data_IF_035190908390
#
_entry.id   IF_035190908390
#
_cell.length_a   1.000
_cell.length_b   1.000
_cell.length_c   1.000
_cell.angle_alpha   90.00
_cell.angle_beta   90.00
_cell.angle_gamma   90.00
#
_symmetry.space_group_name_H-M   'P 1'
#
loop_
_entity.id
_entity.type
_entity.pdbx_description
1 polymer ?
#
# COMPACT_ATOMS: atom_id res chain seq x y z
N UNK A 1 -3.12 15.31 71.98
CA UNK A 1 -2.61 15.07 71.12
C UNK A 1 -2.53 14.36 70.00
N UNK A 2 -3.20 14.50 68.72
CA UNK A 2 -3.55 13.60 67.50
C UNK A 2 -2.42 14.19 66.23
N UNK A 3 -2.19 12.75 66.01
CA UNK A 3 -1.27 12.77 64.77
C UNK A 3 -2.00 12.31 63.66
N UNK A 4 -2.45 13.48 62.70
CA UNK A 4 -3.51 12.74 61.48
C UNK A 4 -1.70 12.85 60.32
N UNK A 5 -2.14 11.49 59.88
CA UNK A 5 -1.04 11.06 58.61
C UNK A 5 -2.01 11.37 57.20
N UNK A 6 -1.33 12.09 56.53
CA UNK A 6 -1.60 12.77 55.43
C UNK A 6 -0.85 11.15 54.15
N UNK A 7 -2.06 10.56 54.02
CA UNK A 7 -1.61 9.45 53.10
C UNK A 7 -1.48 10.30 51.01
N UNK A 8 -0.73 10.34 50.73
CA UNK A 8 -0.34 10.53 49.51
C UNK A 8 -0.34 9.73 48.54
N UNK A 9 -1.50 9.46 48.26
CA UNK A 9 -1.63 8.33 46.81
C UNK A 9 -1.03 9.48 45.57
N UNK A 10 -0.13 8.95 44.73
CA UNK A 10 1.00 8.35 43.73
C UNK A 10 -0.01 8.03 42.74
N UNK A 11 -0.87 8.29 41.89
CA UNK A 11 -1.32 8.07 40.67
C UNK A 11 -0.39 7.82 39.79
N UNK A 12 0.50 7.03 39.36
CA UNK A 12 1.46 6.55 38.19
C UNK A 12 0.99 6.55 37.20
N UNK A 13 0.41 7.12 35.93
CA UNK A 13 0.20 7.40 35.22
C UNK A 13 0.66 6.42 34.27
N UNK A 14 0.01 5.11 33.79
CA UNK A 14 0.49 4.30 33.07
C UNK A 14 0.38 4.98 31.50
N UNK A 15 1.20 5.34 31.39
CA UNK A 15 1.32 5.92 29.21
C UNK A 15 1.57 4.78 28.31
N UNK A 16 0.32 3.75 28.56
CA UNK A 16 0.30 3.07 26.91
C UNK A 16 1.28 3.40 25.90
N UNK A 17 1.92 3.79 25.76
CA UNK A 17 2.96 3.70 24.45
C UNK A 17 2.39 2.54 23.60
N UNK A 18 2.11 3.11 22.28
CA UNK A 18 2.18 1.75 21.46
C UNK A 18 3.19 1.73 20.80
N UNK A 19 3.56 0.14 21.03
CA UNK A 19 4.84 -0.28 20.51
C UNK A 19 4.51 -0.18 18.93
N UNK A 20 4.55 0.87 18.17
CA UNK A 20 4.99 0.31 16.64
C UNK A 20 6.05 -0.47 16.88
N UNK A 21 5.85 -1.34 16.00
CA UNK A 21 7.51 -1.97 15.65
C UNK A 21 8.75 -1.64 15.13
N UNK A 22 9.52 -1.84 15.52
CA UNK A 22 11.07 -0.99 15.13
C UNK A 22 11.08 -0.96 13.72
N UNK A 23 10.26 -1.42 12.77
CA UNK A 23 10.15 -1.97 11.72
C UNK A 23 9.35 -0.99 10.50
N UNK A 24 8.60 -0.53 11.30
CA UNK A 24 7.26 0.63 11.07
C UNK A 24 8.23 2.08 10.58
N UNK A 25 9.45 2.49 10.79
CA UNK A 25 9.98 3.58 10.58
C UNK A 25 10.66 3.24 9.33
N UNK A 26 11.27 2.19 9.00
CA UNK A 26 11.85 2.06 7.93
C UNK A 26 10.98 1.92 6.19
N UNK A 27 9.96 1.61 6.69
CA UNK A 27 9.32 2.06 5.67
C UNK A 27 8.34 3.41 5.15
N UNK A 28 8.81 3.83 6.24
CA UNK A 28 8.11 5.04 6.24
C UNK A 28 9.14 6.55 5.25
N UNK A 29 8.15 7.14 4.01
CA UNK A 29 8.88 7.77 3.18
C UNK A 29 8.01 7.71 1.66
N UNK A 30 8.83 8.49 1.20
CA UNK A 30 8.21 8.07 -1.19
C UNK A 30 8.98 7.09 -1.51
N UNK A 31 8.51 6.47 -2.67
CA UNK A 31 8.66 5.31 -2.96
C UNK A 31 8.21 5.26 -4.63
N UNK A 32 9.15 5.42 -5.60
CA UNK A 32 9.07 5.27 -7.07
C UNK A 32 8.68 4.28 -7.09
N UNK A 33 7.83 4.02 -8.33
CA UNK A 33 7.34 2.90 -9.16
C UNK A 33 8.81 2.57 -10.02
N UNK A 34 9.14 1.06 -10.11
CA UNK A 34 10.25 0.81 -10.52
C UNK A 34 9.49 -0.22 -11.75
N UNK A 35 8.87 -0.94 -11.47
CA UNK A 35 8.38 -1.96 -12.22
C UNK A 35 6.46 -2.34 -11.50
N UNK A 36 6.22 -3.15 -12.30
CA UNK A 36 4.29 -4.01 -12.46
C UNK A 36 3.89 -4.86 -12.73
N UNK A 37 4.57 -5.93 -12.40
CA UNK A 37 4.21 -7.32 -13.03
C UNK A 37 2.96 -8.23 -12.10
N UNK A 38 2.08 -8.69 -13.09
CA UNK A 38 1.09 -9.32 -12.75
C UNK A 38 1.73 -11.08 -13.21
N UNK A 39 1.25 -11.86 -12.55
CA UNK A 39 1.71 -13.19 -12.34
C UNK A 39 0.35 -14.18 -12.39
N UNK A 40 0.19 -14.60 -13.63
CA UNK A 40 -1.34 -15.80 -14.02
C UNK A 40 -0.99 -16.91 -13.26
N UNK A 41 -2.06 -16.89 -11.88
CA UNK A 41 -2.22 -18.42 -11.24
C UNK A 41 -2.00 -19.84 -12.28
N UNK A 42 -3.23 -19.99 -13.34
CA UNK A 42 -3.07 -20.84 -13.78
C UNK A 42 -2.19 -20.94 -14.77
N UNK A 43 -1.17 -20.07 -15.56
CA UNK A 43 0.09 -20.63 -16.44
C UNK A 43 1.51 -20.09 -15.65
N UNK A 44 1.41 -19.22 -15.05
CA UNK A 44 2.85 -18.79 -14.27
C UNK A 44 3.22 -17.77 -15.25
N UNK A 45 2.33 -17.25 -15.88
CA UNK A 45 3.11 -16.26 -17.17
C UNK A 45 3.38 -14.98 -16.34
N UNK A 46 4.31 -14.54 -16.67
CA UNK A 46 4.54 -13.03 -16.20
C UNK A 46 4.17 -11.76 -16.89
N UNK A 47 3.12 -10.81 -16.76
CA UNK A 47 2.90 -9.61 -17.19
C UNK A 47 3.36 -8.63 -17.21
N UNK A 48 3.82 -7.13 -17.85
CA UNK A 48 4.01 -6.12 -17.38
C UNK A 48 2.70 -5.36 -18.03
N UNK A 49 1.78 -5.21 -17.31
CA UNK A 49 0.33 -4.96 -17.72
C UNK A 49 0.00 -3.80 -17.84
N UNK A 50 1.32 -2.94 -16.87
CA UNK A 50 1.44 -1.24 -17.04
C UNK A 50 2.78 -0.96 -18.00
N UNK A 51 3.15 -1.82 -18.71
CA UNK A 51 4.40 -1.75 -19.29
C UNK A 51 5.73 -1.55 -18.87
N UNK A 52 6.52 -1.55 -19.69
CA UNK A 52 8.00 -1.76 -19.37
C UNK A 52 8.66 -0.13 -18.43
N UNK A 53 7.76 0.47 -18.69
CA UNK A 53 8.39 1.66 -17.45
C UNK A 53 6.98 2.48 -17.39
N UNK A 54 6.26 2.14 -16.30
CA UNK A 54 5.34 2.63 -15.35
C UNK A 54 5.72 3.94 -14.67
N UNK A 55 4.50 4.55 -14.00
CA UNK A 55 5.28 5.76 -13.46
C UNK A 55 4.10 5.65 -12.21
N UNK A 56 4.88 6.14 -11.12
CA UNK A 56 3.82 6.63 -10.35
C UNK A 56 4.82 6.47 -8.86
N UNK A 57 3.95 7.01 -7.68
CA UNK A 57 4.78 6.58 -6.64
C UNK A 57 4.20 6.04 -5.43
N UNK A 58 4.19 5.26 -3.94
CA UNK A 58 3.53 5.07 -2.78
C UNK A 58 4.65 5.84 -1.98
N UNK A 59 3.66 6.33 -0.99
CA UNK A 59 3.69 7.27 0.22
C UNK A 59 3.59 6.72 1.53
N UNK A 60 4.33 6.73 2.46
CA UNK A 60 3.96 5.74 3.92
C UNK A 60 4.43 6.83 4.78
N UNK A 61 3.41 7.59 5.32
CA UNK A 61 3.13 8.80 6.42
C UNK A 61 3.81 8.23 7.95
N UNK A 62 4.58 8.80 8.52
CA UNK A 62 4.47 8.30 10.21
C UNK A 62 3.50 8.48 10.79
N UNK A 63 2.30 9.14 10.53
CA UNK A 63 0.89 8.73 11.03
C UNK A 63 -0.10 7.25 10.98
N UNK A 64 0.27 6.84 9.75
CA UNK A 64 -0.19 5.38 10.00
C UNK A 64 -1.05 5.84 8.78
N UNK A 65 -1.08 6.37 7.47
CA UNK A 65 -1.68 7.16 6.45
C UNK A 65 -0.57 6.28 5.44
N UNK A 66 -0.93 5.63 4.03
CA UNK A 66 -0.28 5.19 2.76
C UNK A 66 -1.22 5.83 1.47
N UNK A 67 -0.66 6.14 0.93
CA UNK A 67 -0.72 6.75 -0.50
C UNK A 67 -0.89 6.06 -2.19
N UNK A 68 -1.35 5.59 -3.18
CA UNK A 68 -0.86 4.99 -3.69
C UNK A 68 -1.11 5.67 -4.98
N UNK A 69 -0.57 6.13 -6.32
CA UNK A 69 -0.62 6.34 -7.19
C UNK A 69 -0.09 5.85 -8.74
N UNK A 70 -0.34 4.73 -8.98
CA UNK A 70 0.29 4.16 -10.25
C UNK A 70 -0.38 4.25 -11.23
N UNK A 71 0.45 4.33 -12.51
CA UNK A 71 -0.08 4.46 -13.77
C UNK A 71 1.10 3.79 -14.80
N UNK A 72 0.22 2.92 -16.09
CA UNK A 72 0.81 2.57 -16.85
C UNK A 72 2.15 3.54 -17.61
N UNK A 73 3.05 3.01 -18.48
CA UNK A 73 3.29 3.83 -19.44
C UNK A 73 2.47 3.82 -20.91
N UNK A 74 3.11 5.31 -21.34
CA UNK A 74 2.14 5.80 -22.66
C UNK A 74 0.82 5.91 -22.75
N UNK A 75 0.58 6.86 -21.72
CA UNK A 75 -1.25 7.44 -21.82
C UNK A 75 -0.71 8.75 -22.42
N UNK A 76 -2.00 8.69 -22.64
CA UNK A 76 -2.33 10.25 -23.72
C UNK A 76 -3.62 10.63 -23.07
N UNK A 77 -3.96 11.73 -23.17
CA UNK A 77 -5.42 12.16 -23.28
C UNK A 77 -6.44 11.76 -23.67
N UNK A 78 -7.19 11.50 -23.05
CA UNK A 78 -8.54 10.95 -24.22
C UNK A 78 -9.26 11.97 -24.46
N UNK A 79 -9.73 11.75 -25.53
CA UNK A 79 -10.78 12.27 -26.15
C UNK A 79 -12.17 11.67 -26.30
N UNK A 80 -12.68 10.58 -26.24
CA UNK A 80 -13.46 9.60 -26.30
C UNK A 80 -13.75 8.86 -25.34
N UNK A 81 -15.05 8.37 -24.72
CA UNK A 81 -15.73 8.03 -23.48
C UNK A 81 -14.85 6.98 -23.44
N UNK A 82 -15.04 6.01 -24.30
CA UNK A 82 -14.11 4.50 -24.56
C UNK A 82 -12.75 4.62 -24.19
N UNK A 83 -11.76 6.35 -24.60
CA UNK A 83 -10.53 6.13 -24.27
C UNK A 83 -10.54 6.38 -22.68
N UNK A 84 -11.33 7.22 -21.97
CA UNK A 84 -11.24 7.87 -20.46
C UNK A 84 -11.53 6.21 -20.03
N UNK A 85 -12.07 5.09 -20.50
CA UNK A 85 -12.86 3.79 -19.38
C UNK A 85 -11.48 3.33 -19.88
N UNK A 86 -10.44 3.42 -20.67
CA UNK A 86 -9.10 2.35 -20.78
C UNK A 86 -8.22 3.21 -20.11
N UNK A 87 -8.17 4.14 -19.89
CA UNK A 87 -7.28 4.96 -19.07
C UNK A 87 -7.68 4.60 -17.45
N UNK A 88 -8.86 4.55 -17.29
CA UNK A 88 -9.29 4.22 -15.83
C UNK A 88 -8.37 2.44 -15.30
N UNK A 89 -8.36 1.94 -16.46
CA UNK A 89 -8.23 0.14 -16.78
C UNK A 89 -6.15 0.76 -16.50
N UNK A 90 -5.46 1.81 -16.72
CA UNK A 90 -4.20 1.72 -16.11
C UNK A 90 -3.97 2.89 -15.14
N UNK A 91 -4.75 2.90 -14.43
CA UNK A 91 -4.78 3.32 -13.37
C UNK A 91 -4.83 2.27 -11.83
N UNK A 92 -3.70 2.41 -10.67
CA UNK A 92 -4.35 2.41 -9.51
C UNK A 92 -4.30 3.11 -8.27
N UNK A 93 -5.10 4.08 -7.97
CA UNK A 93 -5.14 4.84 -6.62
C UNK A 93 -5.95 4.36 -5.67
N UNK A 94 -5.28 4.75 -4.69
CA UNK A 94 -6.05 4.38 -3.28
C UNK A 94 -5.43 4.74 -2.06
N UNK A 95 -5.65 5.43 -1.17
CA UNK A 95 -5.59 5.80 0.05
C UNK A 95 -6.14 5.18 1.34
N UNK A 96 -5.42 4.88 2.60
CA UNK A 96 -6.43 4.43 3.82
C UNK A 96 -5.23 4.42 4.66
N UNK A 97 -5.58 3.45 6.01
CA UNK A 97 -4.53 3.71 6.73
C UNK A 97 -3.99 2.55 6.87
N UNK A 98 -2.22 2.15 7.30
CA UNK A 98 -1.79 1.23 6.94
C UNK A 98 -1.39 0.24 8.55
N UNK A 99 -1.31 -0.38 8.74
CA UNK A 99 -0.55 -1.39 10.47
C UNK A 99 0.36 -2.43 9.28
N UNK A 100 1.42 -2.50 10.16
CA UNK A 100 2.30 -3.50 9.73
C UNK A 100 2.52 -5.10 10.46
N UNK A 101 2.98 -5.89 10.39
CA UNK A 101 3.00 -6.88 11.32
C UNK A 101 4.32 -8.03 10.48
N UNK A 102 5.16 -7.92 11.16
CA UNK A 102 6.67 -8.39 10.10
C UNK A 102 6.73 -7.78 8.93
N UNK A 103 6.68 -8.94 7.91
CA UNK A 103 6.78 -8.84 6.12
C UNK A 103 5.84 -8.44 5.56
N UNK A 104 4.67 -7.72 6.40
CA UNK A 104 3.05 -7.93 5.77
C UNK A 104 2.25 -6.48 6.21
N UNK A 105 2.15 -5.58 5.41
CA UNK A 105 1.88 -4.59 5.23
C UNK A 105 0.05 -4.58 5.16
N UNK A 106 -1.04 -3.83 6.52
CA UNK A 106 -2.71 -3.75 6.16
C UNK A 106 -2.88 -2.84 5.44
N UNK A 107 -3.94 -2.33 4.44
CA UNK A 107 -4.17 -1.11 4.34
C UNK A 107 -5.90 -1.35 3.94
N UNK A 108 -6.15 -0.39 5.37
CA UNK A 108 -7.74 -0.17 5.47
C UNK A 108 -8.27 0.92 4.61
N UNK A 109 -8.52 0.72 3.25
CA UNK A 109 -8.99 1.75 2.35
C UNK A 109 -9.93 2.49 2.55
N UNK A 110 -9.74 4.01 2.70
CA UNK A 110 -10.96 4.74 2.82
C UNK A 110 -11.35 5.46 1.58
N UNK A 111 -10.47 5.75 0.42
CA UNK A 111 -10.84 6.39 -0.73
C UNK A 111 -10.12 5.17 -1.84
N UNK A 112 -10.38 4.89 -2.70
CA UNK A 112 -9.60 4.28 -4.05
C UNK A 112 -10.31 4.63 -5.43
N UNK A 113 -9.61 4.72 -6.84
CA UNK A 113 -10.51 4.50 -7.73
C UNK A 113 -11.41 3.73 -8.29
N UNK A 114 -11.11 2.11 -7.70
CA UNK A 114 -12.39 2.00 -8.01
C UNK A 114 -13.01 1.69 -6.42
N UNK A 115 -14.81 1.92 -6.43
CA UNK A 115 -15.03 2.21 -5.45
C UNK A 115 -15.40 0.58 -4.58
N UNK A 116 -15.37 -0.72 -5.37
CA UNK A 116 -15.03 -1.46 -4.76
C UNK A 116 -14.03 -1.62 -3.53
N UNK A 117 -13.34 -1.38 -3.58
CA UNK A 117 -12.17 -1.19 -2.60
C UNK A 117 -12.12 -0.20 -1.81
N UNK A 118 -13.17 0.64 -1.74
CA UNK A 118 -13.57 1.57 -0.50
C UNK A 118 -13.98 0.32 0.86
N UNK A 119 -13.91 0.70 2.17
CA UNK A 119 -13.74 -0.25 3.21
C UNK A 119 -13.30 -1.67 3.30
N UNK A 120 -12.70 -1.76 2.48
CA UNK A 120 -11.70 -3.11 2.27
C UNK A 120 -10.06 -3.21 2.70
N UNK A 121 -9.56 -4.44 3.32
CA UNK A 121 -8.53 -4.19 3.97
C UNK A 121 -7.60 -4.83 2.48
N UNK A 122 -6.62 -4.43 2.12
CA UNK A 122 -5.51 -4.54 0.92
C UNK A 122 -3.92 -5.40 1.99
N UNK A 123 -3.96 -6.57 1.53
CA UNK A 123 -2.96 -7.05 1.95
C UNK A 123 -1.49 -7.30 1.23
N UNK A 124 -0.86 -6.63 1.69
CA UNK A 124 0.82 -7.06 0.80
C UNK A 124 1.82 -7.43 1.84
N UNK A 125 2.59 -8.29 0.99
CA UNK A 125 3.80 -9.08 2.04
C UNK A 125 4.94 -8.10 1.12
N UNK A 126 5.79 -7.92 1.66
CA UNK A 126 6.74 -7.15 1.23
C UNK A 126 8.56 -7.29 1.79
N UNK A 127 9.40 -7.21 1.43
CA UNK A 127 10.79 -6.90 1.59
C UNK A 127 11.10 -5.76 1.40
N UNK A 128 12.06 -5.05 2.45
CA UNK A 128 12.70 -3.84 2.34
C UNK A 128 14.19 -4.19 2.11
N UNK A 129 15.12 -3.98 0.87
CA UNK A 129 16.63 -3.68 1.35
C UNK A 129 17.03 -2.47 0.85
N UNK A 130 17.48 -1.81 2.14
CA UNK A 130 18.37 -0.60 1.96
C UNK A 130 17.25 0.53 0.96
N UNK A 131 17.32 1.00 -0.28
CA UNK A 131 16.16 1.56 -0.99
C UNK A 131 15.15 1.26 -1.57
N UNK A 132 15.34 -0.41 -1.97
CA UNK A 132 14.40 -0.95 -2.18
C UNK A 132 13.24 -1.80 -1.86
N UNK A 133 11.83 -1.42 -2.13
CA UNK A 133 11.07 -1.79 -1.35
C UNK A 133 10.01 -2.68 -3.03
N UNK A 134 10.02 -4.10 -2.90
CA UNK A 134 9.83 -5.28 -3.00
C UNK A 134 8.36 -5.78 -2.89
N UNK A 135 7.45 -5.81 -3.60
CA UNK A 135 5.92 -5.95 -3.23
C UNK A 135 5.09 -7.34 -3.60
N UNK A 136 5.01 -7.79 -2.83
CA UNK A 136 3.91 -9.08 -3.72
C UNK A 136 2.30 -9.45 -2.77
N UNK A 137 1.19 -9.13 -4.25
CA UNK A 137 0.19 -9.32 -3.06
C UNK A 137 -0.53 -10.79 -3.37
N UNK A 138 -1.55 -10.97 -2.34
CA UNK A 138 -2.02 -12.34 -2.81
C UNK A 138 -2.83 -12.58 -3.61
N UNK A 139 -3.00 -13.94 -4.13
CA UNK A 139 -4.05 -14.18 -5.38
C UNK A 139 -5.23 -13.37 -5.33
N UNK A 140 -5.51 -12.76 -6.39
CA UNK A 140 -6.88 -12.47 -6.90
C UNK A 140 -7.55 -11.96 -8.37
N UNK A 141 -8.45 -12.22 -8.52
CA UNK A 141 -8.94 -11.14 -9.74
C UNK A 141 -9.11 -9.70 -9.96
N UNK A 142 -8.12 -8.85 -10.30
CA UNK A 142 -8.18 -7.74 -10.60
C UNK A 142 -9.11 -7.42 -11.49
N UNK A 143 -9.91 -6.12 -10.94
CA UNK A 143 -10.69 -5.34 -12.05
C UNK A 143 -10.04 -4.79 -13.20
N UNK A 144 -8.82 -4.49 -12.88
CA UNK A 144 -7.79 -4.14 -14.91
C UNK A 144 -8.01 -5.08 -15.77
N UNK A 145 -7.81 -6.31 -14.83
CA UNK A 145 -7.31 -7.37 -15.87
C UNK A 145 -7.90 -8.70 -15.54
N UNK A 146 -9.79 -8.76 -15.05
CA UNK A 146 -10.32 -9.93 -14.68
C UNK A 146 -10.11 -11.12 -15.74
N UNK A 147 -9.91 -10.29 -17.38
CA UNK A 147 -10.10 -11.17 -18.31
C UNK A 147 -8.84 -12.50 -18.51
N UNK A 148 -7.89 -12.59 -17.16
CA UNK A 148 -6.37 -13.09 -17.39
C UNK A 148 -6.87 -14.27 -15.86
N UNK A 149 -8.31 -14.11 -14.78
CA UNK A 149 -8.72 -14.68 -14.04
C UNK A 149 -7.74 -14.18 -12.33
N UNK A 150 -7.45 -15.35 -11.69
CA UNK A 150 -6.79 -14.74 -10.10
C UNK A 150 -5.18 -14.14 -10.76
N UNK A 151 -4.61 -13.44 -10.53
CA UNK A 151 -3.66 -13.13 -10.59
C UNK A 151 -3.02 -12.41 -9.23
N UNK A 152 -1.57 -12.43 -8.91
CA UNK A 152 -0.87 -11.55 -7.85
C UNK A 152 0.06 -10.71 -8.99
N UNK A 153 -0.12 -9.47 -7.77
CA UNK A 153 1.10 -8.28 -7.92
C UNK A 153 2.50 -8.40 -7.70
N UNK A 154 3.27 -8.20 -8.10
CA UNK A 154 4.91 -7.94 -7.92
C UNK A 154 5.39 -6.58 -8.44
N UNK A 155 5.63 -5.84 -7.62
CA UNK A 155 5.98 -4.72 -7.76
C UNK A 155 7.36 -4.08 -7.08
N UNK A 156 7.92 -3.41 -7.76
CA UNK A 156 8.97 -2.95 -7.51
C UNK A 156 9.42 -1.38 -7.32
N UNK A 157 9.54 -1.01 -6.35
CA UNK A 157 9.65 0.54 -5.99
C UNK A 157 11.67 1.00 -5.38
N UNK A 158 11.82 2.26 -5.68
CA UNK A 158 12.82 2.89 -5.19
C UNK A 158 12.62 3.89 -4.42
N UNK A 159 13.77 4.41 -3.59
CA UNK A 159 13.01 5.14 -2.10
C UNK A 159 13.42 6.11 -2.97
N UNK A 160 12.65 7.63 -2.55
CA UNK A 160 13.22 8.91 -3.35
C UNK A 160 13.39 9.36 -2.36
N UNK A 161 14.60 10.34 -2.89
CA UNK A 161 15.40 11.19 -1.91
C UNK A 161 14.94 12.91 -1.84
#
# INVERSE_FOLDING_TARGET
MGLSLVLAIFLAGISTRSSFGEDDGRIVGTWRLLSYVVEVQATGEKLPVMGEKPTGYVTFQPGGRVFFVLTAEGRKPATTDRERAELLNTLVAYTGTYSIAGDTWTTSVDVAWNPEWVGTKQVRSFKLEGDQLDVLTPWRTMPNWSDKGPTRSIVSFERTR
#
